data_IF_537710552532
#
_entry.id   IF_537710552532
#
_cell.length_a   1.000
_cell.length_b   1.000
_cell.length_c   1.000
_cell.angle_alpha   90.00
_cell.angle_beta   90.00
_cell.angle_gamma   90.00
#
_symmetry.space_group_name_H-M   'P 1'
#
loop_
_entity.id
_entity.type
_entity.pdbx_description
1 polymer ?
#
# COMPACT_ATOMS: atom_id res chain seq x y z
N UNK A 1 15.13 -12.44 21.65
CA UNK A 1 14.60 -10.98 22.06
C UNK A 1 14.26 -11.57 23.83
N UNK A 2 15.34 -10.45 24.95
CA UNK A 2 14.92 -11.19 26.51
C UNK A 2 13.56 -11.25 26.79
N UNK A 3 12.50 -12.36 27.27
CA UNK A 3 11.78 -12.09 27.90
C UNK A 3 11.06 -11.13 28.63
N UNK A 4 12.24 -10.51 29.81
CA UNK A 4 12.24 -9.51 30.23
C UNK A 4 11.84 -8.16 30.06
N UNK A 5 12.22 -8.17 28.81
CA UNK A 5 12.00 -6.35 27.65
C UNK A 5 10.58 -6.54 27.23
N UNK A 6 10.58 -7.69 27.07
CA UNK A 6 8.85 -8.10 26.19
C UNK A 6 7.84 -7.86 27.51
N UNK A 7 8.42 -7.94 28.86
CA UNK A 7 7.12 -7.85 29.88
C UNK A 7 6.96 -6.58 29.65
N UNK A 8 7.75 -5.58 30.35
CA UNK A 8 7.75 -4.29 30.11
C UNK A 8 7.50 -3.47 29.58
N UNK A 9 7.18 -4.05 28.17
CA UNK A 9 6.63 -3.47 26.97
C UNK A 9 7.53 -3.03 25.51
N UNK A 10 8.99 -2.99 25.79
CA UNK A 10 10.36 -2.65 25.46
C UNK A 10 10.59 -3.84 24.37
N UNK A 11 9.95 -4.70 24.43
CA UNK A 11 10.17 -6.39 23.29
C UNK A 11 10.74 -5.48 21.72
N UNK A 12 10.56 -4.39 21.23
CA UNK A 12 10.83 -4.22 19.98
C UNK A 12 11.55 -2.50 20.46
N UNK A 13 12.91 -2.87 19.79
CA UNK A 13 13.79 -1.56 19.54
C UNK A 13 13.33 -0.26 19.38
N UNK A 14 12.05 -0.27 18.01
CA UNK A 14 11.42 0.96 18.23
C UNK A 14 10.83 1.66 19.16
N UNK A 15 10.84 0.87 20.46
CA UNK A 15 9.85 1.56 21.76
C UNK A 15 11.29 2.01 22.83
N UNK A 16 12.56 1.78 22.81
CA UNK A 16 13.87 2.20 23.21
C UNK A 16 13.77 4.11 22.92
N UNK A 17 12.63 4.83 21.68
CA UNK A 17 13.01 5.67 21.70
C UNK A 17 12.00 6.26 21.66
N UNK A 18 11.31 7.69 21.93
CA UNK A 18 10.16 8.21 21.92
C UNK A 18 9.69 8.58 20.49
N UNK A 19 8.60 8.14 20.14
CA UNK A 19 8.55 8.11 18.83
C UNK A 19 8.65 10.06 18.21
N UNK A 20 9.22 10.10 17.08
CA UNK A 20 9.08 11.20 16.98
C UNK A 20 7.52 11.95 16.38
N UNK A 21 7.47 13.33 16.76
CA UNK A 21 5.94 14.16 16.32
C UNK A 21 6.15 14.07 15.45
N UNK A 22 4.30 14.24 14.75
CA UNK A 22 3.68 13.85 13.84
C UNK A 22 4.31 15.23 13.11
N UNK A 23 4.75 15.01 11.65
CA UNK A 23 5.46 16.03 10.59
C UNK A 23 4.13 16.26 9.72
N UNK A 24 3.71 17.10 10.55
CA UNK A 24 2.24 17.54 9.48
C UNK A 24 2.40 18.89 9.07
N UNK A 25 2.34 18.85 7.76
CA UNK A 25 2.00 20.10 6.84
C UNK A 25 0.60 20.48 6.18
N UNK A 26 0.63 21.16 5.35
CA UNK A 26 -0.91 21.25 4.50
C UNK A 26 -0.24 22.52 3.98
N UNK A 27 -0.34 22.85 2.71
CA UNK A 27 0.09 23.77 1.77
C UNK A 27 -1.43 25.01 1.78
N UNK A 28 -1.43 26.37 1.80
CA UNK A 28 -2.85 27.40 2.25
C UNK A 28 -3.66 26.79 0.49
N UNK A 29 -2.84 26.90 -0.57
CA UNK A 29 -3.31 26.97 -2.16
C UNK A 29 -3.57 25.95 -2.81
N UNK A 30 -4.40 25.44 -3.13
CA UNK A 30 -4.38 24.18 -4.44
C UNK A 30 -3.26 24.57 -5.33
N UNK A 31 -2.32 23.22 -5.44
CA UNK A 31 -1.06 23.12 -6.43
C UNK A 31 0.46 23.53 -5.69
N UNK A 32 0.30 23.99 -4.79
CA UNK A 32 1.30 24.34 -4.03
C UNK A 32 2.10 23.23 -3.76
N UNK A 33 1.70 21.49 -3.56
CA UNK A 33 2.35 20.50 -3.34
C UNK A 33 1.43 19.82 -3.41
N UNK A 34 2.00 18.54 -4.64
CA UNK A 34 1.64 17.36 -5.22
C UNK A 34 2.18 16.23 -4.92
N UNK A 35 1.80 15.58 -4.19
CA UNK A 35 2.22 14.05 -3.72
C UNK A 35 2.15 12.90 -4.72
N UNK A 36 2.81 12.59 -5.36
CA UNK A 36 3.16 11.76 -6.56
C UNK A 36 3.04 10.35 -6.03
N UNK A 37 2.64 9.41 -6.34
CA UNK A 37 3.05 7.82 -6.15
C UNK A 37 2.54 7.12 -7.49
N UNK A 38 3.14 5.78 -7.10
CA UNK A 38 2.65 4.49 -7.76
C UNK A 38 2.43 3.42 -7.17
N UNK A 39 1.14 3.15 -7.13
CA UNK A 39 1.14 2.17 -6.97
C UNK A 39 1.25 0.98 -7.98
N UNK A 40 1.63 -0.27 -7.63
CA UNK A 40 1.91 -1.84 -8.21
C UNK A 40 0.58 -2.24 -7.84
N UNK A 41 0.08 -2.80 -8.26
CA UNK A 41 -1.20 -3.78 -8.47
C UNK A 41 -0.99 -5.25 -8.91
N UNK A 42 -1.23 -6.16 -8.41
CA UNK A 42 -1.18 -7.69 -9.10
C UNK A 42 -2.74 -7.31 -10.24
N UNK A 43 -2.42 -7.60 -11.92
CA UNK A 43 -3.15 -7.69 -12.39
C UNK A 43 -3.93 -9.64 -12.52
N UNK A 44 -5.34 -9.32 -12.28
CA UNK A 44 -5.76 -10.32 -12.52
C UNK A 44 -5.40 -11.17 -14.00
N UNK A 45 -5.48 -12.55 -14.30
CA UNK A 45 -4.96 -12.91 -15.77
C UNK A 45 -6.35 -13.18 -16.18
N UNK A 46 -6.78 -13.54 -17.95
CA UNK A 46 -7.58 -13.41 -18.85
C UNK A 46 -8.93 -14.26 -18.21
N UNK A 47 -8.47 -15.13 -17.13
CA UNK A 47 -9.68 -15.90 -16.90
C UNK A 47 -10.19 -15.65 -15.56
N UNK A 48 -9.94 -14.31 -15.04
CA UNK A 48 -11.11 -13.64 -13.88
C UNK A 48 -10.42 -14.76 -13.08
N UNK A 49 -11.40 -14.85 -12.26
CA UNK A 49 -11.45 -15.07 -10.90
C UNK A 49 -10.56 -16.42 -10.45
N UNK A 50 -9.92 -16.61 -9.49
CA UNK A 50 -9.38 -17.90 -9.10
C UNK A 50 -10.04 -18.97 -8.45
N UNK A 51 -9.52 -20.44 -8.22
CA UNK A 51 -10.67 -21.56 -8.17
C UNK A 51 -10.89 -21.45 -7.08
N UNK A 52 -11.09 -20.72 -5.90
CA UNK A 52 -12.02 -20.22 -4.64
C UNK A 52 -13.54 -19.80 -5.19
N UNK A 53 -13.25 -19.16 -5.97
CA UNK A 53 -14.49 -18.26 -6.47
C UNK A 53 -15.34 -19.11 -7.86
N UNK A 54 -14.37 -20.21 -8.25
CA UNK A 54 -15.01 -20.94 -9.72
C UNK A 54 -15.28 -22.35 -9.45
N UNK A 55 -14.33 -22.78 -8.09
CA UNK A 55 -14.08 -24.12 -8.32
C UNK A 55 -13.53 -25.25 -9.00
N UNK A 56 -12.96 -24.55 -10.10
CA UNK A 56 -12.18 -25.27 -11.09
C UNK A 56 -10.36 -24.97 -10.98
N UNK A 57 -10.01 -26.22 -10.37
CA UNK A 57 -8.61 -26.38 -9.99
C UNK A 57 -7.62 -26.97 -11.05
N UNK A 58 -8.28 -26.54 -12.15
CA UNK A 58 -7.53 -27.65 -13.58
C UNK A 58 -6.19 -27.71 -13.61
N UNK A 59 -5.77 -28.73 -14.25
CA UNK A 59 -4.15 -28.56 -14.49
C UNK A 59 -4.10 -27.86 -15.58
N UNK A 60 -3.04 -26.93 -15.84
CA UNK A 60 -2.91 -25.73 -17.28
C UNK A 60 -3.64 -24.72 -16.77
N UNK A 61 -4.08 -24.46 -15.93
CA UNK A 61 -4.50 -22.98 -14.96
C UNK A 61 -3.24 -22.33 -14.84
N UNK A 62 -2.43 -21.54 -15.96
CA UNK A 62 -1.63 -20.85 -15.78
C UNK A 62 -1.97 -19.25 -15.94
N UNK A 63 -1.75 -18.53 -14.82
CA UNK A 63 -2.44 -17.12 -15.02
C UNK A 63 -2.06 -16.26 -16.31
N UNK A 64 -2.44 -16.61 -17.85
CA UNK A 64 -2.05 -16.16 -18.38
C UNK A 64 -2.19 -14.56 -18.60
N UNK A 65 -1.99 -13.93 -19.06
CA UNK A 65 -2.23 -12.12 -19.01
C UNK A 65 -2.25 -11.66 -17.46
N UNK A 66 -1.87 -12.67 -16.15
CA UNK A 66 -1.59 -11.98 -15.10
C UNK A 66 -0.02 -11.68 -14.78
N UNK A 67 0.30 -10.20 -14.00
CA UNK A 67 1.46 -9.24 -14.26
C UNK A 67 1.35 -8.72 -13.34
N UNK A 68 1.34 -7.23 -13.84
CA UNK A 68 1.54 -6.11 -12.85
C UNK A 68 0.81 -5.10 -13.89
N UNK A 69 0.01 -4.01 -12.75
CA UNK A 69 -0.29 -2.80 -13.34
C UNK A 69 0.04 -1.78 -12.44
N UNK A 70 -0.16 -0.90 -12.75
CA UNK A 70 0.05 0.31 -12.49
C UNK A 70 -0.60 1.30 -11.95
N UNK A 71 -0.92 2.15 -11.24
CA UNK A 71 -2.03 3.56 -10.83
C UNK A 71 -0.90 4.21 -10.93
N UNK A 72 -0.91 5.82 -11.40
CA UNK A 72 -0.49 6.42 -11.08
C UNK A 72 -1.45 7.59 -10.33
N UNK A 73 -0.97 8.12 -9.38
CA UNK A 73 -2.01 8.63 -8.46
C UNK A 73 -1.26 9.78 -8.00
N UNK A 74 -2.04 11.44 -8.24
CA UNK A 74 -1.24 12.42 -7.89
C UNK A 74 -2.41 13.33 -6.57
N UNK A 75 -1.94 13.50 -5.81
CA UNK A 75 -2.64 14.36 -4.76
C UNK A 75 -2.42 15.71 -4.23
N UNK A 76 -3.12 16.56 -4.40
CA UNK A 76 -2.89 17.91 -4.16
C UNK A 76 -3.06 17.90 -2.64
N UNK A 77 -1.88 18.42 -1.68
CA UNK A 77 -2.26 18.40 -0.40
C UNK A 77 -3.09 19.67 0.40
N UNK A 78 -3.32 20.42 -0.62
CA UNK A 78 -4.31 21.38 0.26
C UNK A 78 -6.10 21.27 0.14
N UNK A 79 -6.29 20.55 -1.04
CA UNK A 79 -7.41 20.32 -1.66
C UNK A 79 -8.04 19.18 -0.92
N UNK A 80 -6.81 18.09 -1.00
CA UNK A 80 -7.33 16.27 -1.05
C UNK A 80 -7.65 15.72 -2.20
N UNK A 81 -7.99 16.50 -3.32
CA UNK A 81 -8.29 15.93 -4.73
C UNK A 81 -6.74 15.12 -5.51
N UNK A 82 -7.33 13.76 -5.40
CA UNK A 82 -6.86 12.82 -5.94
C UNK A 82 -7.52 12.52 -7.54
N UNK A 83 -6.38 12.83 -8.81
CA UNK A 83 -6.05 12.08 -9.84
C UNK A 83 -5.70 10.93 -10.00
N UNK A 84 -6.32 9.88 -11.14
CA UNK A 84 -5.58 8.97 -11.01
C UNK A 84 -5.36 8.16 -12.55
N UNK A 85 -4.12 7.40 -12.79
CA UNK A 85 -4.42 7.08 -14.29
C UNK A 85 -3.68 5.76 -14.05
#
# INVERSE_FOLDING_TARGET
>A
MSGVLTRVGLGTLSRLEPPEPANRYERERPGELIHIDVKKLGRIGDRGAGHRATGNRGKGQRSRGAGWEFVHVCVDDATRLAYVA
#
